data_IF_404240572936
#
_entry.id   IF_404240572936
#
_cell.length_a   1.000
_cell.length_b   1.000
_cell.length_c   1.000
_cell.angle_alpha   90.00
_cell.angle_beta   90.00
_cell.angle_gamma   90.00
#
_symmetry.space_group_name_H-M   'P 1'
#
loop_
_entity.id
_entity.type
_entity.pdbx_description
1 polymer ?
#
# COMPACT_ATOMS: atom_id res chain seq x y z
N UNK A 1 8.54 -3.70 18.67
CA UNK A 1 8.67 -3.24 17.37
C UNK A 1 6.69 -2.38 17.81
N UNK A 2 5.66 -3.17 17.69
CA UNK A 2 4.42 -2.70 17.84
C UNK A 2 4.22 -1.99 19.23
N UNK A 3 5.19 -0.95 19.63
CA UNK A 3 4.85 -0.24 21.17
C UNK A 3 4.41 0.86 21.09
N UNK A 4 3.04 1.16 21.08
CA UNK A 4 2.55 2.56 21.39
C UNK A 4 3.09 3.44 21.85
N UNK A 5 3.90 3.31 23.14
CA UNK A 5 4.26 4.23 24.10
C UNK A 5 5.58 4.70 23.38
N UNK A 6 6.50 3.90 22.59
CA UNK A 6 7.51 4.29 21.53
C UNK A 6 7.12 5.32 20.81
N UNK A 7 6.04 4.98 19.92
CA UNK A 7 5.51 5.62 18.74
C UNK A 7 5.19 7.04 18.96
N UNK A 8 4.71 7.07 20.60
CA UNK A 8 4.01 8.76 21.15
C UNK A 8 4.92 8.96 21.56
N UNK A 9 5.88 8.76 22.45
CA UNK A 9 6.78 9.25 23.56
C UNK A 9 8.31 10.10 22.40
N UNK A 10 8.95 8.76 21.44
CA UNK A 10 10.03 9.19 21.12
C UNK A 10 10.30 10.16 19.35
N UNK A 11 11.30 10.98 19.30
CA UNK A 11 11.18 11.77 18.31
C UNK A 11 11.33 10.83 16.91
N UNK A 12 12.07 9.78 17.27
CA UNK A 12 12.53 9.10 15.85
C UNK A 12 12.51 7.57 16.57
N UNK A 13 12.08 6.50 15.73
CA UNK A 13 12.04 5.18 15.32
C UNK A 13 12.96 4.52 14.21
N UNK A 14 13.48 3.98 14.44
CA UNK A 14 14.13 3.75 14.05
C UNK A 14 14.01 1.49 13.38
N UNK A 15 13.18 1.02 12.67
CA UNK A 15 13.50 -0.61 12.61
C UNK A 15 14.43 -1.00 11.53
N UNK A 16 15.26 -1.16 11.75
CA UNK A 16 16.48 -2.07 11.46
C UNK A 16 16.74 -3.78 11.00
N UNK A 17 15.40 -4.60 11.60
CA UNK A 17 15.78 -5.77 11.87
C UNK A 17 16.49 -6.31 11.59
N UNK A 18 16.87 -7.66 11.05
CA UNK A 18 18.44 -8.28 11.51
C UNK A 18 19.04 -7.80 10.33
N UNK A 19 20.46 -6.82 10.22
CA UNK A 19 20.76 -6.36 8.94
C UNK A 19 21.93 -7.02 8.57
N UNK A 20 22.54 -8.58 9.10
CA UNK A 20 23.51 -9.19 9.09
C UNK A 20 24.70 -8.10 9.31
N UNK A 21 26.27 -8.64 8.53
CA UNK A 21 27.27 -8.27 9.57
C UNK A 21 27.87 -7.02 9.06
N UNK A 22 26.96 -6.42 7.82
CA UNK A 22 27.32 -4.60 7.62
C UNK A 22 26.02 -3.73 8.36
N UNK A 23 25.08 -4.00 8.98
CA UNK A 23 24.28 -3.10 10.15
C UNK A 23 24.55 -2.34 10.06
N UNK A 24 25.45 -2.63 10.98
CA UNK A 24 26.10 -0.97 12.03
C UNK A 24 26.62 0.02 11.14
N UNK A 25 26.88 -0.49 9.59
CA UNK A 25 27.42 0.99 8.70
C UNK A 25 26.22 1.31 8.31
N UNK A 26 25.57 0.35 7.58
CA UNK A 26 24.23 0.53 7.01
C UNK A 26 23.18 1.95 8.00
N UNK A 27 22.80 1.39 9.04
CA UNK A 27 22.39 2.05 10.12
C UNK A 27 22.61 3.34 10.40
N UNK A 28 23.84 3.60 10.35
CA UNK A 28 25.00 4.55 10.42
C UNK A 28 24.72 5.76 9.17
N UNK A 29 25.04 5.23 8.22
CA UNK A 29 24.67 6.25 6.84
C UNK A 29 23.41 6.75 7.41
N UNK A 30 22.11 6.14 7.51
CA UNK A 30 20.62 6.42 7.67
C UNK A 30 20.65 7.55 8.87
N UNK A 31 21.29 6.88 9.92
CA UNK A 31 21.15 8.19 11.21
C UNK A 31 22.03 9.52 11.27
N UNK A 32 23.13 9.22 10.19
CA UNK A 32 23.79 10.44 9.92
C UNK A 32 23.79 11.13 8.43
N UNK A 33 22.91 10.76 7.86
CA UNK A 33 21.96 11.17 6.45
C UNK A 33 22.53 10.93 5.44
N UNK A 34 23.71 10.40 5.39
CA UNK A 34 24.64 9.79 4.46
C UNK A 34 23.49 9.16 3.26
N UNK A 35 22.34 8.11 3.72
CA UNK A 35 21.59 7.87 3.18
C UNK A 35 20.13 8.12 3.65
N UNK A 36 19.24 8.34 2.65
CA UNK A 36 17.82 8.97 2.64
C UNK A 36 17.04 7.52 2.91
N UNK A 37 16.41 7.15 4.27
CA UNK A 37 15.86 5.62 4.37
C UNK A 37 14.55 5.85 3.38
N UNK A 38 14.33 4.96 2.89
CA UNK A 38 13.15 4.38 1.41
C UNK A 38 13.03 2.69 2.04
N UNK A 39 12.78 2.27 3.08
CA UNK A 39 12.53 1.47 3.54
C UNK A 39 11.03 1.55 3.37
N UNK A 40 9.79 0.03 3.28
CA UNK A 40 8.47 0.34 3.68
C UNK A 40 8.12 -1.09 4.02
N UNK A 41 7.39 -1.32 5.18
CA UNK A 41 6.91 -2.52 6.07
C UNK A 41 6.60 -3.44 5.13
N UNK A 42 7.21 -4.59 5.18
CA UNK A 42 5.85 -5.61 4.24
C UNK A 42 5.20 -6.42 5.35
N UNK A 43 4.57 -6.17 6.59
CA UNK A 43 4.13 -6.30 7.67
C UNK A 43 3.02 -5.39 8.24
N UNK A 44 1.85 -5.58 9.16
CA UNK A 44 0.89 -4.94 9.57
C UNK A 44 1.42 -5.09 11.09
N UNK A 45 1.99 -3.92 11.40
CA UNK A 45 2.20 -3.94 12.85
C UNK A 45 0.77 -3.37 13.47
N UNK A 46 -0.16 -4.36 14.53
CA UNK A 46 -0.84 -3.82 14.97
C UNK A 46 -0.85 -2.93 16.52
N UNK A 47 -1.80 -2.58 16.58
CA UNK A 47 -1.54 -1.44 18.15
C UNK A 47 -1.85 -2.24 19.25
N UNK A 48 -2.37 -3.17 19.65
CA UNK A 48 -2.54 -4.21 20.75
C UNK A 48 -2.45 -5.60 20.00
N UNK A 49 -2.54 -6.29 20.91
CA UNK A 49 -2.18 -7.93 21.17
C UNK A 49 -3.82 -8.56 20.80
N UNK A 50 -4.39 -7.76 21.38
CA UNK A 50 -5.65 -7.99 21.24
C UNK A 50 -6.55 -7.72 19.88
N UNK A 51 -5.40 -7.19 18.87
CA UNK A 51 -5.93 -7.16 17.51
C UNK A 51 -5.73 -7.84 16.85
N UNK A 52 -4.96 -9.32 17.28
CA UNK A 52 -4.26 -10.17 16.22
C UNK A 52 -5.25 -11.48 16.79
N UNK A 53 -5.57 -12.08 15.54
CA UNK A 53 -6.44 -13.24 15.53
C UNK A 53 -5.89 -14.48 17.01
N UNK A 54 -6.68 -15.27 17.44
CA UNK A 54 -6.17 -16.53 17.36
C UNK A 54 -5.30 -17.14 16.84
N UNK A 55 -3.95 -17.69 18.19
CA UNK A 55 -2.76 -18.15 17.36
C UNK A 55 -3.28 -19.53 16.81
N UNK A 56 -4.21 -20.40 17.19
CA UNK A 56 -4.97 -21.39 16.05
C UNK A 56 -5.66 -21.66 15.02
N UNK A 57 -6.40 -19.99 14.98
CA UNK A 57 -7.37 -20.16 14.00
C UNK A 57 -6.48 -19.86 12.47
N UNK A 58 -6.93 -20.56 11.25
CA UNK A 58 -6.61 -20.24 10.23
C UNK A 58 -7.38 -19.23 9.52
N UNK A 59 -8.01 -18.89 10.30
CA UNK A 59 -8.85 -17.76 9.00
C UNK A 59 -8.13 -16.40 8.76
N UNK A 60 -8.48 -15.96 7.96
CA UNK A 60 -8.27 -14.82 6.96
C UNK A 60 -8.89 -13.44 8.10
N UNK A 61 -9.68 -13.30 8.48
CA UNK A 61 -10.69 -12.29 8.93
C UNK A 61 -9.70 -11.25 10.37
N UNK A 62 -9.97 -10.15 10.24
CA UNK A 62 -8.48 -9.70 11.35
C UNK A 62 -7.11 -9.60 10.78
N UNK A 63 -6.48 -10.42 10.05
CA UNK A 63 -5.44 -10.32 9.45
C UNK A 63 -4.77 -9.66 8.85
N UNK A 64 -3.47 -9.44 8.66
CA UNK A 64 -2.98 -8.91 7.80
C UNK A 64 -3.69 -7.32 7.22
N UNK A 65 -3.05 -6.47 6.57
CA UNK A 65 -3.72 -5.20 5.99
C UNK A 65 -5.23 -5.84 5.36
N UNK A 66 -5.39 -6.91 4.61
CA UNK A 66 -6.79 -7.25 3.38
C UNK A 66 -7.86 -7.45 4.33
N UNK A 67 -7.99 -7.44 5.61
CA UNK A 67 -8.96 -8.25 6.29
C UNK A 67 -9.24 -7.64 7.99
N UNK A 68 -7.92 -6.79 8.17
CA UNK A 68 -7.69 -5.96 9.46
C UNK A 68 -9.01 -4.43 9.36
N UNK A 69 -9.69 -4.15 10.10
CA UNK A 69 -11.18 -3.53 10.06
C UNK A 69 -10.60 -2.26 10.98
N UNK A 70 -9.38 -2.65 12.09
CA UNK A 70 -9.34 -1.84 13.19
C UNK A 70 -7.99 -0.49 12.72
N UNK A 71 -7.27 -0.21 13.77
CA UNK A 71 -6.27 0.69 13.27
C UNK A 71 -5.06 0.42 13.72
N UNK A 72 -4.01 0.19 12.36
CA UNK A 72 -3.04 -0.05 13.03
C UNK A 72 -1.92 0.86 13.41
N UNK A 73 -0.82 0.47 14.36
CA UNK A 73 0.02 1.26 14.53
C UNK A 73 0.93 1.74 13.58
N UNK A 74 1.56 0.63 12.96
CA UNK A 74 2.47 0.96 11.26
C UNK A 74 1.64 0.05 10.47
N UNK A 75 0.77 0.74 8.92
CA UNK A 75 0.12 0.27 8.42
C UNK A 75 1.17 -0.84 7.42
N UNK A 76 0.43 -1.97 6.62
CA UNK A 76 1.37 -2.28 5.44
C UNK A 76 2.30 -1.58 4.48
N UNK A 77 3.52 -1.41 3.97
CA UNK A 77 3.90 -0.61 3.01
C UNK A 77 4.13 0.59 4.02
N UNK A 78 3.84 1.27 5.05
CA UNK A 78 3.92 2.31 5.58
C UNK A 78 6.05 2.51 5.89
N UNK A 79 6.80 3.48 5.51
CA UNK A 79 7.82 3.67 5.70
C UNK A 79 8.19 5.10 5.61
N UNK A 80 8.80 5.96 6.70
CA UNK A 80 9.37 7.46 6.31
C UNK A 80 10.28 7.76 5.41
N UNK A 81 10.92 9.12 5.32
CA UNK A 81 11.50 8.75 4.26
C UNK A 81 12.23 10.41 5.03
N UNK A 82 13.56 10.58 4.55
CA UNK A 82 13.39 12.49 5.07
C UNK A 82 13.23 13.18 3.83
N UNK A 83 12.97 12.99 2.78
CA UNK A 83 12.71 13.51 1.76
C UNK A 83 10.35 13.78 1.82
N UNK A 84 10.00 14.68 1.50
CA UNK A 84 8.08 14.65 1.69
C UNK A 84 7.75 14.65 0.16
N UNK A 85 6.88 12.76 -0.17
CA UNK A 85 6.25 13.47 -1.57
C UNK A 85 4.90 13.76 -1.66
N UNK A 86 4.64 14.19 -2.37
CA UNK A 86 3.50 14.86 -3.17
C UNK A 86 2.93 14.02 -4.23
N UNK A 87 1.65 13.89 -3.98
CA UNK A 87 0.70 12.85 -5.28
C UNK A 87 -0.33 13.65 -5.63
N UNK A 88 -0.02 14.05 -6.98
CA UNK A 88 -1.39 14.83 -7.77
C UNK A 88 -2.62 13.83 -7.56
N UNK A 89 -3.72 14.17 -8.17
CA UNK A 89 -4.97 13.60 -8.56
C UNK A 89 -4.80 12.17 -9.68
N UNK A 90 -5.40 11.31 -9.28
CA UNK A 90 -5.44 10.33 -9.77
C UNK A 90 -6.12 10.15 -11.52
N UNK A 91 -5.32 10.03 -12.24
CA UNK A 91 -5.92 9.99 -13.97
C UNK A 91 -5.96 8.54 -14.22
N UNK A 92 -7.62 7.96 -14.28
CA UNK A 92 -7.61 6.99 -14.48
C UNK A 92 -9.42 7.05 -14.90
N UNK A 93 -9.59 6.34 -16.03
CA UNK A 93 -11.33 6.08 -16.83
C UNK A 93 -12.10 5.64 -15.98
N UNK A 94 -13.71 6.72 -16.40
CA UNK A 94 -14.56 7.12 -15.63
C UNK A 94 -15.02 5.10 -15.62
N UNK A 95 -14.76 4.49 -17.00
CA UNK A 95 -14.93 3.51 -16.61
C UNK A 95 -14.46 2.43 -17.42
N UNK A 96 -15.00 1.04 -17.22
CA UNK A 96 -13.97 0.06 -18.37
C UNK A 96 -14.80 -1.36 -18.32
N UNK A 97 -14.79 -2.58 -19.02
CA UNK A 97 -15.15 -3.76 -19.03
C UNK A 97 -14.90 -4.67 -18.36
N UNK A 98 -15.41 -5.30 -18.09
CA UNK A 98 -14.90 -7.06 -17.54
C UNK A 98 -14.31 -7.57 -18.83
N UNK A 99 -12.76 -7.95 -18.38
CA UNK A 99 -11.69 -8.27 -19.32
C UNK A 99 -10.59 -7.84 -19.89
N UNK A 100 -11.38 -6.23 -19.83
CA UNK A 100 -10.26 -5.46 -20.27
C UNK A 100 -9.41 -4.58 -19.09
N UNK A 101 -8.29 -4.18 -19.59
CA UNK A 101 -7.14 -3.16 -18.75
C UNK A 101 -7.67 -1.46 -18.75
N UNK A 102 -7.31 -1.09 -17.03
CA UNK A 102 -7.56 -0.40 -16.36
C UNK A 102 -6.05 0.36 -16.53
N UNK A 103 -5.91 1.69 -17.18
CA UNK A 103 -4.62 2.75 -17.39
C UNK A 103 -5.24 3.66 -15.74
N UNK A 104 -3.92 3.76 -15.33
CA UNK A 104 -4.11 4.31 -13.73
C UNK A 104 -2.36 5.04 -14.03
N UNK A 105 -2.91 6.54 -14.40
CA UNK A 105 -1.94 7.19 -13.86
C UNK A 105 -1.66 8.42 -12.60
N UNK A 106 -0.37 8.99 -12.26
CA UNK A 106 -0.10 9.93 -10.96
C UNK A 106 1.40 10.58 -11.25
N UNK A 107 1.23 12.13 -10.33
CA UNK A 107 2.36 12.57 -10.75
C UNK A 107 2.94 12.59 -9.34
N UNK A 108 4.05 12.28 -9.06
CA UNK A 108 4.89 12.19 -8.19
C UNK A 108 5.96 13.15 -7.90
N UNK A 109 5.80 14.64 -6.72
CA UNK A 109 6.95 15.57 -6.57
C UNK A 109 7.42 15.43 -5.43
N UNK A 110 9.11 15.08 -5.54
CA UNK A 110 9.66 15.19 -3.99
C UNK A 110 9.32 16.97 -3.72
N UNK A 111 8.86 17.29 -3.01
CA UNK A 111 8.81 18.67 -2.08
C UNK A 111 9.35 18.95 -1.06
N UNK A 112 10.82 18.36 -1.18
CA UNK A 112 11.82 18.87 -0.19
C UNK A 112 13.36 18.77 -0.51
N UNK A 113 14.29 19.73 -0.27
CA UNK A 113 15.86 19.96 -0.17
C UNK A 113 16.58 19.21 -0.81
N UNK A 114 16.39 17.75 -0.45
CA UNK A 114 17.06 16.78 -0.56
C UNK A 114 16.54 15.23 -1.72
N UNK A 115 17.18 14.95 -1.99
CA UNK A 115 16.98 13.50 -3.04
C UNK A 115 16.10 12.40 -2.13
N UNK A 116 15.92 11.78 -2.56
CA UNK A 116 14.67 10.52 -1.95
C UNK A 116 14.19 9.68 -2.87
N UNK A 117 14.14 8.15 -2.51
CA UNK A 117 13.10 7.04 -2.87
C UNK A 117 12.08 6.87 -2.15
N UNK A 118 10.84 7.30 -3.25
CA UNK A 118 9.76 7.04 -2.98
C UNK A 118 9.13 5.22 -3.38
N UNK A 119 8.46 4.19 -2.67
CA UNK A 119 7.69 3.19 -3.00
C UNK A 119 6.26 3.58 -3.41
N UNK A 120 5.74 3.83 -4.46
CA UNK A 120 4.53 4.31 -5.51
C UNK A 120 3.80 3.02 -5.18
N UNK A 121 2.82 2.59 -4.25
CA UNK A 121 2.35 1.72 -4.50
C UNK A 121 0.46 1.41 -4.37
N UNK A 122 0.25 0.90 -5.09
CA UNK A 122 -1.31 0.52 -5.90
C UNK A 122 -2.06 -0.61 -5.55
N UNK A 123 -3.38 -0.48 -5.12
CA UNK A 123 -4.15 -0.96 -4.32
C UNK A 123 -5.50 -1.22 -4.90
N UNK A 124 -6.22 -2.17 -4.92
CA UNK A 124 -7.35 -2.34 -5.16
C UNK A 124 -8.56 -2.72 -4.27
N UNK A 125 -9.72 -2.02 -4.38
CA UNK A 125 -10.55 -2.64 -3.49
C UNK A 125 -12.17 -2.94 -4.09
N UNK A 126 -13.22 -3.82 -4.16
CA UNK A 126 -14.34 -4.40 -4.70
C UNK A 126 -15.90 -3.58 -3.85
N UNK A 127 -15.88 -2.38 -3.47
CA UNK A 127 -16.83 -2.43 -2.15
C UNK A 127 -17.88 -2.84 -2.46
N UNK A 128 -18.87 -3.33 -3.90
CA UNK A 128 -19.97 -4.10 -4.37
C UNK A 128 -19.96 -5.34 -4.19
N UNK A 129 -18.57 -6.06 -3.76
CA UNK A 129 -18.66 -7.46 -3.72
C UNK A 129 -19.39 -8.34 -2.27
N UNK A 130 -20.28 -9.20 -2.64
CA UNK A 130 -20.70 -9.99 -1.56
C UNK A 130 -19.51 -10.97 -0.85
N UNK A 131 -18.72 -11.28 -2.20
CA UNK A 131 -17.98 -12.53 -1.72
C UNK A 131 -16.98 -11.95 -0.55
N UNK A 132 -16.26 -12.95 0.17
CA UNK A 132 -15.25 -12.84 1.07
C UNK A 132 -13.99 -12.56 0.64
N UNK A 133 -13.59 -10.80 0.41
CA UNK A 133 -12.41 -10.62 -0.25
C UNK A 133 -11.87 -9.67 0.68
N UNK A 134 -10.43 -9.15 0.31
CA UNK A 134 -9.77 -8.00 0.93
C UNK A 134 -10.33 -6.99 0.79
N UNK A 135 -10.52 -6.25 1.53
CA UNK A 135 -11.00 -4.48 1.94
C UNK A 135 -10.09 -4.17 0.82
N UNK A 136 -8.35 -4.26 0.47
CA UNK A 136 -8.01 -3.45 -0.81
C UNK A 136 -6.86 -4.71 -0.63
N UNK A 137 -6.33 -4.83 -1.71
CA UNK A 137 -5.37 -5.37 -2.11
C UNK A 137 -4.00 -4.90 -2.88
N UNK A 138 -3.05 -4.94 -2.70
CA UNK A 138 -1.94 -4.23 -3.48
C UNK A 138 -1.92 -5.16 -4.64
N UNK A 139 -1.38 -4.27 -5.73
CA UNK A 139 -1.55 -4.87 -7.42
C UNK A 139 -0.07 -4.63 -7.99
N UNK A 140 0.19 -3.32 -7.50
CA UNK A 140 1.67 -3.34 -7.85
C UNK A 140 2.17 -2.22 -7.26
N UNK A 141 3.54 -1.98 -6.97
CA UNK A 141 4.00 -1.19 -7.03
C UNK A 141 5.83 -0.22 -7.58
N UNK A 142 5.87 0.36 -7.61
CA UNK A 142 7.57 0.86 -8.13
C UNK A 142 8.19 2.05 -7.56
N UNK A 143 9.58 1.75 -7.21
CA UNK A 143 10.31 2.38 -6.27
C UNK A 143 11.01 3.27 -8.18
N UNK A 144 10.81 4.68 -7.03
CA UNK A 144 11.73 5.68 -8.01
C UNK A 144 12.23 6.75 -7.08
N UNK A 145 13.38 7.22 -7.61
CA UNK A 145 13.88 8.06 -6.99
C UNK A 145 13.72 9.56 -8.10
N UNK A 146 13.67 10.45 -6.56
CA UNK A 146 13.28 11.98 -7.60
C UNK A 146 14.27 12.90 -6.59
N UNK A 147 14.59 13.59 -7.56
CA UNK A 147 16.17 14.99 -6.83
C UNK A 147 15.01 15.52 -6.16
N UNK A 148 15.90 16.57 -5.55
CA UNK A 148 15.20 17.71 -4.72
C UNK A 148 13.89 18.19 -5.54
N UNK A 149 12.48 19.03 -5.55
CA UNK A 149 11.56 19.50 -6.33
C UNK A 149 11.59 18.36 -7.70
N UNK A 150 11.95 17.59 -8.04
CA UNK A 150 11.97 16.81 -9.23
C UNK A 150 10.10 16.49 -9.04
N UNK A 151 9.95 16.17 -10.09
CA UNK A 151 8.32 15.58 -10.65
C UNK A 151 8.30 14.18 -11.42
N UNK A 152 8.03 13.45 -11.15
CA UNK A 152 7.67 12.30 -12.13
C UNK A 152 6.37 12.06 -12.53
N UNK A 153 6.08 11.75 -13.89
CA UNK A 153 4.37 11.01 -13.63
C UNK A 153 4.62 9.22 -13.89
N UNK A 154 4.46 8.30 -12.74
CA UNK A 154 4.09 6.92 -13.08
C UNK A 154 2.59 6.53 -13.43
N UNK A 155 2.56 5.68 -14.19
CA UNK A 155 1.83 4.80 -14.84
C UNK A 155 1.34 3.41 -14.70
N UNK A 156 0.49 2.88 -14.43
CA UNK A 156 -0.13 1.55 -13.78
C UNK A 156 -0.80 0.91 -14.32
N UNK A 157 -1.12 0.05 -14.91
CA UNK A 157 -1.60 -1.20 -15.96
C UNK A 157 -2.65 -2.39 -14.42
N UNK A 158 -4.03 -2.11 -14.46
CA UNK A 158 -4.59 -3.29 -14.12
C UNK A 158 -5.27 -3.81 -15.12
N UNK A 159 -4.55 -5.05 -14.97
CA UNK A 159 -5.20 -6.35 -15.86
C UNK A 159 -6.00 -6.94 -15.37
N UNK A 160 -7.06 -8.11 -16.45
CA UNK A 160 -8.01 -8.86 -15.38
C UNK A 160 -7.65 -9.26 -14.20
N UNK A 161 -6.29 -9.83 -14.04
CA UNK A 161 -5.81 -10.83 -13.04
C UNK A 161 -5.68 -9.66 -11.83
N UNK A 162 -5.93 -8.51 -12.36
CA UNK A 162 -5.35 -7.43 -10.86
C UNK A 162 -6.76 -7.22 -10.53
N UNK A 163 -7.56 -7.19 -11.45
CA UNK A 163 -9.07 -6.27 -11.17
C UNK A 163 -9.82 -7.65 -10.30
N UNK A 164 -9.60 -9.24 -10.43
CA UNK A 164 -10.57 -9.60 -10.40
C UNK A 164 -10.56 -10.63 -9.05
N UNK A 165 -11.77 -11.01 -8.47
CA UNK A 165 -11.50 -11.75 -7.19
C UNK A 165 -11.84 -13.19 -7.39
N UNK A 166 -11.12 -14.07 -6.43
CA UNK A 166 -10.88 -15.07 -6.42
C UNK A 166 -12.24 -15.87 -5.23
N UNK A 167 -13.70 -16.79 -5.48
CA UNK A 167 -14.79 -17.25 -5.37
C UNK A 167 -13.83 -18.89 -4.59
N UNK A 168 -14.89 -18.90 -3.98
CA UNK A 168 -14.62 -19.99 -2.80
C UNK A 168 -14.61 -21.53 -3.48
N UNK A 169 -14.32 -21.58 -5.01
CA UNK A 169 -13.88 -22.81 -6.00
C UNK A 169 -12.58 -22.65 -6.34
N UNK A 170 -12.11 -21.11 -6.14
CA UNK A 170 -10.66 -20.80 -6.73
C UNK A 170 -10.54 -20.26 -7.97
N UNK A 171 -11.52 -19.96 -8.17
CA UNK A 171 -12.25 -19.20 -9.38
C UNK A 171 -12.28 -17.95 -9.42
N UNK A 172 -10.89 -17.27 -10.34
CA UNK A 172 -10.65 -15.99 -10.43
C UNK A 172 -11.64 -15.17 -11.92
N UNK A 173 -12.08 -14.30 -11.05
CA UNK A 173 -13.44 -13.72 -11.54
C UNK A 173 -13.54 -11.89 -11.49
N UNK A 174 -13.56 -11.82 -12.82
CA UNK A 174 -13.62 -9.96 -12.91
C UNK A 174 -15.27 -9.78 -12.57
N UNK A 175 -15.82 -8.96 -11.89
CA UNK A 175 -17.15 -8.93 -11.73
C UNK A 175 -17.51 -7.65 -12.29
N UNK A 176 -18.97 -6.76 -12.78
CA UNK A 176 -19.41 -5.72 -12.79
C UNK A 176 -19.62 -4.88 -11.80
N UNK A 177 -19.21 -3.70 -11.17
CA UNK A 177 -19.70 -2.82 -10.28
C UNK A 177 -18.70 -2.09 -9.91
N UNK A 178 -18.52 -1.20 -9.25
CA UNK A 178 -17.40 -0.47 -8.51
C UNK A 178 -15.97 -0.91 -8.04
N UNK A 179 -15.00 -0.09 -8.13
CA UNK A 179 -13.78 -0.34 -7.98
C UNK A 179 -13.31 0.61 -7.58
N UNK A 180 -12.93 0.89 -6.64
CA UNK A 180 -12.15 1.86 -5.78
C UNK A 180 -10.10 1.83 -6.11
N UNK A 181 -9.75 2.66 -6.16
CA UNK A 181 -8.51 2.43 -6.69
C UNK A 181 -7.72 3.53 -5.73
N UNK A 182 -6.34 3.15 -4.99
CA UNK A 182 -5.92 3.55 -4.24
C UNK A 182 -4.41 4.13 -4.82
N UNK A 183 -3.18 5.07 -4.80
CA UNK A 183 -2.34 4.74 -4.69
C UNK A 183 -1.38 5.92 -3.86
N UNK A 184 -0.23 5.94 -3.19
CA UNK A 184 0.17 5.80 -2.07
C UNK A 184 1.45 5.50 -1.65
N UNK A 185 2.07 6.21 -0.74
CA UNK A 185 3.46 5.82 -0.15
C UNK A 185 2.93 4.80 0.78
N UNK A 186 1.82 4.24 1.16
CA UNK A 186 1.86 3.04 2.19
C UNK A 186 0.32 2.45 1.82
N UNK A 187 -0.49 1.60 2.58
CA UNK A 187 -1.46 0.81 2.25
C UNK A 187 -2.46 1.95 2.83
N UNK A 188 -3.83 1.99 1.82
CA UNK A 188 -5.15 3.17 2.55
C UNK A 188 -5.65 2.57 4.36
N UNK A 189 -4.79 1.92 4.76
CA UNK A 189 -5.21 0.75 6.09
C UNK A 189 -5.25 2.74 7.01
N UNK A 190 -6.11 2.12 8.01
CA UNK A 190 -6.33 3.07 8.85
C UNK A 190 -5.40 2.65 10.33
N UNK A 191 -4.64 3.92 10.42
CA UNK A 191 -3.28 3.96 11.09
C UNK A 191 -3.05 5.01 12.04
N UNK A 192 -2.29 4.75 13.05
CA UNK A 192 -2.32 5.28 14.49
C UNK A 192 -1.45 6.06 14.28
N UNK A 193 -0.01 5.97 13.60
CA UNK A 193 1.29 6.44 12.89
C UNK A 193 0.87 8.55 11.65
N UNK A 194 2.30 8.93 12.14
CA UNK A 194 2.12 9.71 10.84
C UNK A 194 1.59 9.22 9.48
N UNK A 195 0.51 10.23 9.54
CA UNK A 195 -0.18 9.90 7.88
C UNK A 195 1.01 10.23 6.53
N UNK A 196 0.95 9.56 5.93
CA UNK A 196 1.53 9.28 4.06
C UNK A 196 0.78 9.51 3.63
N UNK A 197 0.57 10.26 2.12
CA UNK A 197 0.01 10.50 1.10
C UNK A 197 -0.28 9.04 0.99
N UNK A 198 -1.93 8.96 0.48
CA UNK A 198 -2.97 8.30 0.15
C UNK A 198 -4.27 8.91 -0.70
N UNK A 199 -4.08 8.96 -2.22
CA UNK A 199 -5.00 9.49 -2.96
C UNK A 199 -5.72 7.85 -3.00
N UNK A 200 -7.29 8.15 -3.71
CA UNK A 200 -8.11 7.59 -4.40
C UNK A 200 -9.33 7.91 -5.39
N UNK A 201 -9.45 7.12 -6.21
CA UNK A 201 -10.17 7.08 -7.26
C UNK A 201 -10.96 5.87 -7.79
N UNK A 202 -12.41 6.43 -7.85
CA UNK A 202 -13.39 5.17 -8.33
C UNK A 202 -13.52 5.34 -9.54
N UNK A 203 -13.90 3.64 -10.19
CA UNK A 203 -14.28 3.23 -11.74
C UNK A 203 -15.27 2.49 -11.59
N UNK A 204 -15.92 2.79 -12.72
CA UNK A 204 -17.20 1.57 -12.98
C UNK A 204 -16.88 0.31 -13.84
N UNK A 205 -16.53 -1.31 -13.64
CA UNK A 205 -16.76 -2.04 -14.20
C UNK A 205 -17.52 -2.65 -14.96
N UNK A 206 -17.84 -2.89 -15.81
CA UNK A 206 -19.49 -3.16 -16.79
C UNK A 206 -19.26 -4.53 -17.68
N UNK A 207 -20.33 -4.93 -17.98
CA UNK A 207 -20.59 -6.17 -18.66
C UNK A 207 -20.63 -7.21 -18.25
N UNK A 208 -20.40 -8.32 -18.52
CA UNK A 208 -20.88 -9.81 -17.42
C UNK A 208 -19.87 -9.99 -16.94
N UNK A 209 -20.04 -10.59 -15.78
CA UNK A 209 -19.04 -11.81 -15.31
C UNK A 209 -17.71 -12.06 -16.11
N UNK A 210 -16.25 -11.97 -16.03
CA UNK A 210 -15.24 -12.90 -16.55
C UNK A 210 -14.73 -13.43 -16.00
N UNK A 211 -14.29 -14.54 -16.18
CA UNK A 211 -13.78 -15.70 -15.57
C UNK A 211 -12.41 -15.28 -16.16
N UNK A 212 -10.90 -14.97 -15.56
CA UNK A 212 -9.58 -14.63 -15.89
C UNK A 212 -9.22 -16.03 -15.68
N UNK A 213 -9.33 -16.93 -14.55
CA UNK A 213 -8.63 -18.42 -14.26
C UNK A 213 -9.81 -19.24 -13.51
N UNK A 214 -9.17 -20.20 -14.39
CA UNK A 214 -9.85 -21.52 -13.38
C UNK A 214 -9.10 -22.07 -12.40
#
# INVERSE_FOLDING_TARGET
IAIPWEAANLPAVLNAWYGGQDAGSAIADVLFGDYNPSGKLPLTFYADDKDLPPFESYEMEGRTYRYFKGKALYPFGYGLSYSNFKYSPLHVQKSGKTGETISVEVKIKNDSKIAGDEVVQLYVSHPDTKLVSAIYALKSFKRINLQAGETKKISFVLTPKELGIVDENGVLTVYPGKVKIYVGGTSPAASIAASLPVITKETNIQGKAFVVQK
#
